data_IF_678163027810
#
_entry.id   IF_678163027810
#
_cell.length_a   1.000
_cell.length_b   1.000
_cell.length_c   1.000
_cell.angle_alpha   90.00
_cell.angle_beta   90.00
_cell.angle_gamma   90.00
#
_symmetry.space_group_name_H-M   'P 1'
#
loop_
_entity.id
_entity.type
_entity.pdbx_description
1 polymer ?
#
# COMPACT_ATOMS: atom_id res chain seq x y z
N UNK A 1 -54.69 10.12 3.88
CA UNK A 1 -54.74 11.00 4.96
C UNK A 1 -52.91 11.82 4.74
N UNK A 2 -52.73 13.05 4.28
CA UNK A 2 -51.88 13.39 4.19
C UNK A 2 -52.30 14.28 5.43
N UNK A 3 -50.63 14.02 6.57
CA UNK A 3 -51.24 14.67 8.15
C UNK A 3 -50.35 16.15 7.47
N UNK A 4 -51.20 16.92 7.81
CA UNK A 4 -50.89 18.73 7.39
C UNK A 4 -50.52 19.27 9.01
N UNK A 5 -49.26 19.97 8.87
CA UNK A 5 -48.45 20.06 9.89
C UNK A 5 -48.47 21.42 10.26
N UNK A 6 -49.58 22.37 11.08
CA UNK A 6 -49.32 24.12 11.28
C UNK A 6 -48.88 24.51 12.23
N UNK A 7 -47.89 25.19 12.52
CA UNK A 7 -47.25 26.19 13.53
C UNK A 7 -48.20 27.14 13.63
N UNK A 8 -49.23 26.44 15.10
CA UNK A 8 -50.33 27.65 15.62
C UNK A 8 -49.38 28.11 16.91
N UNK A 9 -50.12 29.53 17.11
CA UNK A 9 -49.11 30.45 18.67
C UNK A 9 -50.65 29.90 19.89
N UNK A 10 -50.12 29.92 20.83
CA UNK A 10 -51.33 29.23 22.54
C UNK A 10 -52.21 31.12 22.66
N UNK A 11 -51.20 32.10 21.96
CA UNK A 11 -51.84 33.29 23.21
C UNK A 11 -51.77 34.72 21.76
N UNK A 12 -53.47 35.16 21.96
CA UNK A 12 -53.34 36.38 21.23
C UNK A 12 -53.02 37.45 21.56
N UNK A 13 -52.17 37.95 20.69
CA UNK A 13 -51.85 39.65 20.60
C UNK A 13 -50.67 40.07 19.13
N UNK A 14 -51.04 40.53 17.88
CA UNK A 14 -50.47 41.13 17.39
C UNK A 14 -49.31 41.12 16.79
N UNK A 15 -48.27 39.78 17.47
CA UNK A 15 -46.99 39.81 16.83
C UNK A 15 -47.05 38.62 15.67
N UNK A 16 -46.57 38.82 14.41
CA UNK A 16 -46.09 38.37 13.23
C UNK A 16 -44.97 36.76 13.66
N UNK A 17 -46.12 35.77 13.31
CA UNK A 17 -44.91 34.70 13.33
C UNK A 17 -43.93 34.75 12.36
N UNK A 18 -42.70 35.27 12.48
CA UNK A 18 -41.52 36.08 11.62
C UNK A 18 -40.80 34.80 11.25
N UNK A 19 -40.38 33.57 11.83
CA UNK A 19 -39.58 32.53 11.78
C UNK A 19 -39.89 31.35 12.41
N UNK A 20 -40.91 30.24 11.19
CA UNK A 20 -40.44 28.92 11.63
C UNK A 20 -39.00 28.82 11.39
N UNK A 21 -38.28 28.33 12.15
CA UNK A 21 -36.69 27.91 12.17
C UNK A 21 -37.12 26.60 11.69
N UNK A 22 -37.17 25.89 10.49
CA UNK A 22 -37.40 25.16 9.57
C UNK A 22 -37.72 23.79 10.27
N UNK A 23 -38.74 23.64 10.46
CA UNK A 23 -39.26 22.60 10.55
C UNK A 23 -39.29 20.94 9.65
N UNK A 24 -37.79 20.34 10.40
CA UNK A 24 -37.89 19.10 9.34
C UNK A 24 -38.72 17.82 9.56
N UNK A 25 -38.90 16.82 8.97
CA UNK A 25 -39.47 16.06 9.16
C UNK A 25 -38.70 14.72 8.76
N UNK A 26 -38.13 13.95 9.53
CA UNK A 26 -37.47 12.61 8.54
C UNK A 26 -37.71 11.42 9.88
N UNK A 27 -37.61 10.40 9.31
CA UNK A 27 -37.49 9.12 9.86
C UNK A 27 -36.37 8.32 9.34
N UNK A 28 -36.01 7.91 10.73
CA UNK A 28 -34.52 7.23 11.10
C UNK A 28 -34.36 5.53 9.84
N UNK A 29 -32.97 5.71 9.01
CA UNK A 29 -33.10 4.38 8.96
C UNK A 29 -32.85 3.21 9.41
N UNK A 30 -34.33 1.82 8.79
CA UNK A 30 -34.69 0.97 8.75
C UNK A 30 -33.63 0.13 8.52
N UNK A 31 -33.17 -0.99 9.26
CA UNK A 31 -32.62 -1.97 8.94
C UNK A 31 -31.00 -1.21 8.29
N UNK A 32 -30.35 -0.53 9.30
CA UNK A 32 -29.27 0.18 8.57
C UNK A 32 -28.21 -1.22 8.58
N UNK A 33 -27.24 -1.39 7.59
CA UNK A 33 -26.10 -2.53 7.52
C UNK A 33 -24.99 -1.62 6.71
N UNK A 34 -24.08 -2.22 7.49
CA UNK A 34 -22.47 -1.49 6.45
C UNK A 34 -21.66 -2.51 6.30
N UNK A 35 -20.95 -2.82 5.36
CA UNK A 35 -19.90 -3.95 4.72
C UNK A 35 -18.92 -3.05 4.34
N UNK A 36 -17.50 -4.39 4.43
CA UNK A 36 -16.23 -3.75 3.97
C UNK A 36 -15.87 -4.80 3.67
N UNK A 37 -15.56 -5.03 2.04
CA UNK A 37 -15.00 -5.74 1.46
C UNK A 37 -13.96 -5.37 0.57
N UNK A 38 -12.70 -6.48 0.51
CA UNK A 38 -11.51 -5.80 -0.51
C UNK A 38 -11.74 -6.17 -2.42
N UNK A 39 -11.60 -4.58 -2.72
CA UNK A 39 -11.62 -4.70 -3.83
C UNK A 39 -10.39 -5.70 -4.54
N UNK A 40 -10.58 -6.40 -5.58
CA UNK A 40 -9.46 -7.46 -5.97
C UNK A 40 -9.54 -7.33 -7.92
N UNK A 41 -8.11 -7.32 -8.08
CA UNK A 41 -7.94 -7.37 -9.47
C UNK A 41 -6.64 -8.40 -9.58
N UNK A 42 -7.11 -9.47 -10.54
CA UNK A 42 -5.80 -10.35 -10.66
C UNK A 42 -5.84 -11.54 -9.21
N UNK A 43 -6.46 -11.13 -8.30
CA UNK A 43 -6.33 -11.64 -6.93
C UNK A 43 -5.20 -11.04 -5.82
N UNK A 44 -5.21 -9.71 -6.40
CA UNK A 44 -4.76 -8.91 -5.83
C UNK A 44 -5.29 -7.68 -5.08
N UNK A 45 -5.51 -6.98 -3.65
CA UNK A 45 -6.24 -5.97 -3.37
C UNK A 45 -5.56 -4.59 -3.72
N UNK A 46 -6.74 -3.91 -4.47
CA UNK A 46 -6.73 -2.71 -5.12
C UNK A 46 -7.32 -1.33 -4.04
N UNK A 47 -8.18 -1.73 -3.79
CA UNK A 47 -8.54 -0.46 -2.74
C UNK A 47 -9.74 -1.72 -2.10
N UNK A 48 -10.26 -0.78 -1.15
CA UNK A 48 -11.51 -1.42 0.32
C UNK A 48 -12.26 -0.65 -0.29
N UNK A 49 -13.64 -1.44 -0.19
CA UNK A 49 -15.38 -0.38 -0.43
C UNK A 49 -15.81 -0.83 0.76
N UNK A 50 -16.27 0.33 1.71
CA UNK A 50 -17.46 0.24 2.29
C UNK A 50 -18.41 0.75 1.53
N UNK A 51 -19.70 0.36 2.42
CA UNK A 51 -21.10 0.27 1.34
C UNK A 51 -22.01 0.25 2.93
N UNK A 52 -22.89 1.11 3.05
CA UNK A 52 -23.73 1.38 4.05
C UNK A 52 -25.27 0.87 3.11
N UNK A 53 -26.11 0.78 3.58
CA UNK A 53 -27.67 0.53 2.91
C UNK A 53 -28.42 0.43 3.62
N UNK A 54 -29.34 0.83 3.47
CA UNK A 54 -31.13 0.68 4.61
C UNK A 54 -32.25 0.45 3.73
N UNK A 55 -33.06 -0.47 4.45
CA UNK A 55 -34.73 -0.53 3.20
C UNK A 55 -35.54 0.64 3.48
N UNK A 56 -35.67 1.25 4.47
CA UNK A 56 -36.41 2.54 4.51
C UNK A 56 -35.73 3.82 5.42
N UNK A 57 -35.57 5.03 4.48
CA UNK A 57 -35.24 6.75 5.30
C UNK A 57 -35.75 7.42 4.70
N UNK A 58 -36.52 8.50 5.52
CA UNK A 58 -36.68 9.75 5.19
C UNK A 58 -35.99 10.92 5.46
N UNK A 59 -35.60 12.26 4.79
CA UNK A 59 -35.59 12.04 3.36
C UNK A 59 -34.29 11.08 2.27
N UNK A 60 -34.24 11.56 1.43
CA UNK A 60 -33.12 10.33 0.78
C UNK A 60 -31.65 10.39 2.17
N UNK A 61 -30.99 9.42 2.17
CA UNK A 61 -29.65 9.35 3.20
C UNK A 61 -28.89 9.79 2.98
N UNK A 62 -27.54 10.38 3.56
CA UNK A 62 -26.22 10.69 3.88
C UNK A 62 -25.73 9.62 4.40
N UNK A 63 -24.09 9.20 3.84
CA UNK A 63 -23.18 9.04 4.81
C UNK A 63 -21.70 9.55 5.13
N UNK A 64 -21.18 8.82 6.01
CA UNK A 64 -20.27 9.31 6.20
C UNK A 64 -19.08 8.11 6.80
N UNK A 65 -18.01 8.47 6.42
CA UNK A 65 -17.25 7.12 6.77
C UNK A 65 -15.77 7.49 7.14
N UNK A 66 -15.31 6.67 8.13
CA UNK A 66 -14.07 7.29 9.12
C UNK A 66 -12.99 5.41 8.94
N UNK A 67 -11.83 5.81 8.93
CA UNK A 67 -10.63 4.70 9.23
C UNK A 67 -10.35 4.95 10.36
N UNK A 68 -9.47 4.31 11.12
CA UNK A 68 -8.75 4.02 11.81
C UNK A 68 -7.73 3.14 11.63
N UNK A 69 -6.86 3.28 11.74
CA UNK A 69 -5.43 2.66 12.01
C UNK A 69 -4.74 1.91 13.25
N UNK A 70 -4.18 0.71 13.82
CA UNK A 70 -3.74 0.62 14.87
C UNK A 70 -4.43 1.05 16.35
N UNK A 71 -5.50 0.72 16.10
CA UNK A 71 -5.78 1.44 17.75
C UNK A 71 -6.54 3.09 17.68
N UNK A 72 -5.99 3.77 16.40
CA UNK A 72 -5.61 5.29 16.46
C UNK A 72 -7.28 5.97 16.39
N UNK A 73 -7.16 7.05 16.82
CA UNK A 73 -8.23 7.99 16.42
C UNK A 73 -9.47 7.70 14.87
N UNK A 74 -10.32 7.14 14.97
CA UNK A 74 -10.92 7.30 13.89
C UNK A 74 -10.75 8.72 12.87
N UNK A 75 -10.39 8.96 11.87
CA UNK A 75 -10.02 9.79 10.88
C UNK A 75 -11.15 9.73 9.18
N UNK A 76 -11.78 10.96 9.78
CA UNK A 76 -13.31 11.01 8.44
C UNK A 76 -12.17 11.09 6.89
N UNK A 77 -12.74 9.89 6.05
CA UNK A 77 -12.11 9.26 5.06
C UNK A 77 -12.58 10.72 3.68
N UNK A 78 -11.69 11.17 3.28
CA UNK A 78 -12.13 12.48 2.70
C UNK A 78 -12.07 12.64 0.84
N UNK A 79 -13.89 11.59 1.08
CA UNK A 79 -14.06 11.13 -0.67
C UNK A 79 -15.39 11.44 -0.75
N UNK A 80 -15.87 11.49 -2.37
CA UNK A 80 -17.13 11.61 -2.53
C UNK A 80 -17.45 10.36 -2.62
N UNK A 81 -18.66 9.90 -1.67
CA UNK A 81 -19.62 8.64 -1.62
C UNK A 81 -20.27 8.39 -2.92
N UNK A 82 -20.58 7.51 -3.32
CA UNK A 82 -21.38 7.04 -4.45
C UNK A 82 -22.90 7.02 -3.96
N UNK A 83 -23.98 7.66 -4.06
CA UNK A 83 -25.01 7.23 -3.65
C UNK A 83 -26.51 6.63 -5.03
N UNK A 84 -27.35 5.72 -4.29
CA UNK A 84 -28.14 5.33 -4.85
C UNK A 84 -29.89 5.18 -3.96
N UNK A 85 -30.38 6.09 -4.52
CA UNK A 85 -31.66 5.86 -3.97
C UNK A 85 -32.74 5.68 -4.86
N UNK A 86 -34.13 4.86 -4.13
CA UNK A 86 -35.07 4.13 -4.70
C UNK A 86 -36.46 4.58 -3.48
N UNK A 87 -36.93 5.39 -4.40
CA UNK A 87 -38.67 5.43 -3.39
C UNK A 87 -39.40 3.89 -3.03
N UNK A 88 -39.95 3.99 -1.73
CA UNK A 88 -40.64 3.07 -1.73
C UNK A 88 -41.91 3.17 -2.56
N UNK A 89 -42.73 2.44 -2.73
CA UNK A 89 -44.34 2.52 -3.56
C UNK A 89 -45.40 2.46 -2.11
N UNK A 90 -45.02 3.05 -0.45
CA UNK A 90 -45.57 3.25 0.49
C UNK A 90 -45.94 4.85 0.68
N UNK A 91 -46.99 5.59 1.32
CA UNK A 91 -47.27 6.59 1.64
C UNK A 91 -47.41 6.92 2.95
N UNK A 92 -47.09 7.73 3.60
CA UNK A 92 -45.77 8.81 3.12
C UNK A 92 -44.62 7.99 2.58
N UNK A 93 -43.82 8.74 1.09
CA UNK A 93 -42.67 7.83 0.44
C UNK A 93 -41.60 8.04 1.21
N UNK A 94 -40.69 6.78 1.66
CA UNK A 94 -39.74 6.88 2.49
C UNK A 94 -38.39 6.38 0.86
N UNK A 95 -37.32 6.10 1.24
CA UNK A 95 -36.27 5.32 0.30
C UNK A 95 -35.59 4.41 0.84
N UNK A 96 -35.43 3.70 -0.22
CA UNK A 96 -34.48 2.22 0.28
C UNK A 96 -33.13 3.22 -0.09
N UNK A 97 -32.09 3.22 0.37
CA UNK A 97 -30.86 4.31 0.37
C UNK A 97 -28.96 3.43 0.26
N UNK A 98 -28.67 3.18 -0.57
CA UNK A 98 -27.10 2.99 -0.10
C UNK A 98 -26.42 3.86 -0.86
N UNK A 99 -25.05 3.73 -0.72
CA UNK A 99 -23.89 4.53 -0.23
C UNK A 99 -22.56 3.97 -0.25
N UNK A 100 -21.62 4.04 -0.88
CA UNK A 100 -20.63 3.44 -1.26
C UNK A 100 -19.37 4.18 -1.29
N UNK A 101 -17.97 3.71 -1.12
CA UNK A 101 -16.79 4.64 -0.47
C UNK A 101 -15.95 3.66 -0.91
N UNK A 102 -14.78 3.93 -2.08
CA UNK A 102 -13.57 2.85 -2.65
C UNK A 102 -12.86 3.90 -2.06
N UNK A 103 -11.33 3.51 -1.18
CA UNK A 103 -10.03 3.84 -0.72
C UNK A 103 -9.31 3.00 -1.24
N UNK A 104 -8.36 3.18 -2.17
CA UNK A 104 -7.03 2.88 -2.60
C UNK A 104 -6.31 2.18 -1.69
N UNK A 105 -5.56 1.25 -1.35
CA UNK A 105 -4.85 0.73 -0.52
C UNK A 105 -3.77 1.52 -0.64
N UNK A 106 -2.79 2.35 -1.36
CA UNK A 106 -1.90 3.32 -1.26
C UNK A 106 -1.99 4.13 -0.43
N UNK A 107 -3.18 5.00 -0.52
CA UNK A 107 -3.49 5.88 0.74
C UNK A 107 -4.04 5.43 2.06
N UNK A 108 -4.12 3.97 2.31
CA UNK A 108 -4.15 3.53 3.47
C UNK A 108 -2.91 3.18 4.42
N UNK A 109 -1.72 2.60 3.57
CA UNK A 109 -0.33 2.49 4.27
C UNK A 109 -0.65 1.35 4.87
N UNK A 110 0.46 0.88 5.46
CA UNK A 110 0.83 -0.13 5.81
C UNK A 110 -0.17 -0.65 7.82
N UNK A 111 -0.35 -1.58 7.80
CA UNK A 111 -0.93 -1.34 9.40
C UNK A 111 -2.58 -2.01 9.21
N UNK A 112 -3.19 -1.92 10.30
CA UNK A 112 -4.67 -2.94 10.50
C UNK A 112 -5.79 -1.65 10.21
N UNK A 113 -6.16 -1.26 9.69
CA UNK A 113 -7.36 -0.57 9.43
C UNK A 113 -9.16 -0.57 9.37
N UNK A 114 -9.45 -0.39 10.79
CA UNK A 114 -10.72 -0.41 10.55
C UNK A 114 -11.57 0.63 10.37
N UNK A 115 -12.61 0.15 9.34
CA UNK A 115 -13.52 1.31 8.43
C UNK A 115 -15.24 0.77 8.95
N UNK A 116 -15.16 2.35 9.62
CA UNK A 116 -16.60 2.84 10.25
C UNK A 116 -17.99 3.55 9.18
N UNK A 117 -18.84 3.35 9.26
CA UNK A 117 -19.68 3.88 8.11
C UNK A 117 -21.20 3.96 9.06
N UNK A 118 -21.76 5.16 8.42
CA UNK A 118 -22.43 5.96 9.38
C UNK A 118 -23.57 6.14 8.13
N UNK A 119 -24.51 5.81 8.19
CA UNK A 119 -26.09 6.82 7.66
C UNK A 119 -27.21 6.88 7.92
N UNK A 120 -27.15 8.08 7.59
CA UNK A 120 -28.26 9.03 8.43
C UNK A 120 -29.40 9.82 7.00
N UNK A 121 -30.62 10.31 7.65
CA UNK A 121 -30.79 11.11 6.70
C UNK A 121 -30.76 12.48 6.36
N UNK A 122 -30.88 12.86 5.06
CA UNK A 122 -30.76 13.91 4.86
C UNK A 122 -31.31 15.08 5.41
N UNK A 123 -30.94 15.69 6.77
CA UNK A 123 -31.19 16.63 7.75
C UNK A 123 -30.26 17.86 8.23
N UNK A 124 -30.83 18.85 8.45
CA UNK A 124 -29.75 19.41 9.23
C UNK A 124 -29.74 18.40 11.05
N UNK A 125 -28.03 18.50 11.28
CA UNK A 125 -27.84 17.92 12.54
C UNK A 125 -28.29 16.29 12.35
N UNK A 126 -28.54 15.46 11.29
CA UNK A 126 -28.87 13.83 11.33
C UNK A 126 -27.83 13.09 11.64
N UNK A 127 -27.02 13.39 12.56
CA UNK A 127 -26.00 12.73 13.22
C UNK A 127 -26.37 11.40 14.53
N UNK A 128 -27.15 10.43 14.15
CA UNK A 128 -27.67 9.20 14.36
C UNK A 128 -26.58 8.33 14.16
N UNK A 129 -25.36 7.68 15.30
CA UNK A 129 -25.09 6.79 15.43
C UNK A 129 -25.94 5.62 15.41
N UNK A 130 -26.36 5.40 14.10
CA UNK A 130 -27.53 3.87 14.28
C UNK A 130 -27.50 2.58 13.77
N UNK A 131 -26.20 2.21 13.27
CA UNK A 131 -24.80 1.08 13.45
C UNK A 131 -23.75 1.47 13.44
N UNK A 132 -22.96 0.77 14.05
CA UNK A 132 -21.24 0.69 13.08
C UNK A 132 -20.84 -0.83 12.15
N UNK A 133 -20.24 -0.32 11.82
CA UNK A 133 -19.54 -1.99 11.06
C UNK A 133 -19.23 -2.56 11.87
N UNK A 134 -18.97 -4.17 12.20
CA UNK A 134 -19.04 -4.77 12.94
C UNK A 134 -17.43 -4.75 13.39
N UNK A 135 -16.66 -4.76 14.53
CA UNK A 135 -15.64 -4.40 14.71
C UNK A 135 -14.38 -5.85 14.29
N UNK A 136 -15.23 -7.03 13.58
CA UNK A 136 -14.55 -7.81 13.17
C UNK A 136 -14.50 -7.56 11.87
N UNK A 137 -14.24 -6.41 11.30
CA UNK A 137 -14.49 -6.06 9.73
C UNK A 137 -13.00 -5.66 9.82
N UNK A 138 -11.85 -5.94 10.10
CA UNK A 138 -10.57 -5.30 10.02
C UNK A 138 -9.13 -5.58 8.14
N UNK A 139 -9.39 -4.55 7.55
CA UNK A 139 -8.32 -5.24 6.07
C UNK A 139 -6.71 -4.79 7.59
N UNK A 140 -5.81 -5.62 6.88
CA UNK A 140 -4.89 -5.78 7.53
C UNK A 140 -3.71 -5.84 5.95
N UNK A 141 -2.69 -4.68 6.05
CA UNK A 141 -2.31 -4.48 4.92
C UNK A 141 -0.65 -4.44 5.36
N UNK A 142 0.02 -4.66 4.19
CA UNK A 142 1.31 -5.16 5.05
C UNK A 142 2.36 -4.81 3.65
N UNK A 143 3.68 -4.07 3.74
CA UNK A 143 4.30 -4.35 2.80
C UNK A 143 5.21 -5.47 2.06
N UNK A 144 5.31 -5.77 0.72
CA UNK A 144 6.55 -7.07 0.75
C UNK A 144 7.59 -6.58 0.99
N UNK A 145 8.57 -7.80 1.53
CA UNK A 145 9.96 -7.56 1.59
C UNK A 145 10.68 -8.27 0.51
N UNK A 146 11.71 -7.88 -0.06
CA UNK A 146 13.09 -8.32 -0.82
C UNK A 146 14.05 -8.79 -0.90
N UNK A 147 14.46 -9.57 -0.76
CA UNK A 147 16.22 -9.84 -0.47
C UNK A 147 17.19 -10.72 -1.96
N UNK A 148 18.16 -10.25 -1.95
CA UNK A 148 18.84 -10.56 -2.97
C UNK A 148 20.04 -11.89 -2.54
N UNK A 149 20.42 -13.02 -3.71
CA UNK A 149 21.30 -13.70 -3.71
C UNK A 149 22.35 -12.99 -4.77
N UNK A 150 23.73 -14.04 -4.90
CA UNK A 150 24.37 -13.88 -6.04
C UNK A 150 24.84 -15.11 -6.16
N UNK A 151 25.30 -15.70 -6.92
CA UNK A 151 26.89 -16.89 -7.28
C UNK A 151 27.49 -16.15 -8.61
N UNK A 152 28.51 -16.28 -8.75
CA UNK A 152 29.24 -16.71 -7.18
C UNK A 152 28.78 -15.43 -5.73
N UNK A 153 28.88 -16.29 -4.99
CA UNK A 153 28.96 -15.26 -3.48
C UNK A 153 30.10 -14.39 -3.67
N UNK A 154 29.83 -12.68 -3.25
CA UNK A 154 31.47 -12.25 -2.54
C UNK A 154 31.70 -12.56 -1.22
N UNK A 155 33.31 -12.62 -1.91
CA UNK A 155 34.60 -12.80 -0.79
C UNK A 155 34.78 -11.54 -0.17
N UNK A 156 34.84 -11.20 1.22
CA UNK A 156 34.65 -10.54 2.04
C UNK A 156 34.75 -8.90 1.18
N UNK A 157 33.37 -9.00 0.71
CA UNK A 157 32.57 -8.05 -0.07
C UNK A 157 32.75 -7.49 -1.46
N UNK A 158 33.88 -8.45 -2.18
CA UNK A 158 34.95 -8.59 -3.51
C UNK A 158 34.14 -10.06 -4.39
N UNK A 159 33.60 -10.06 -5.54
CA UNK A 159 33.68 -10.76 -6.50
C UNK A 159 34.83 -11.02 -7.57
N UNK A 160 35.40 -12.36 -7.36
CA UNK A 160 36.52 -12.63 -7.64
C UNK A 160 36.30 -12.88 -9.54
N UNK A 161 35.04 -13.39 -9.65
CA UNK A 161 35.00 -13.33 -11.23
C UNK A 161 34.41 -12.37 -11.93
N UNK A 162 35.14 -11.82 -13.15
CA UNK A 162 34.58 -10.63 -14.06
C UNK A 162 32.94 -10.48 -13.91
N UNK A 163 32.46 -11.63 -13.73
CA UNK A 163 30.48 -11.18 -13.52
C UNK A 163 30.05 -12.32 -12.38
N UNK A 164 28.82 -12.06 -12.28
CA UNK A 164 27.90 -12.59 -10.97
C UNK A 164 26.56 -12.28 -11.50
N UNK A 165 26.26 -13.29 -11.30
CA UNK A 165 24.55 -13.38 -11.16
C UNK A 165 23.86 -13.21 -9.91
N UNK A 166 22.80 -12.72 -9.82
CA UNK A 166 22.31 -12.03 -8.16
C UNK A 166 21.01 -12.08 -8.72
N UNK A 167 20.00 -12.78 -7.83
CA UNK A 167 18.43 -13.07 -8.04
C UNK A 167 18.11 -12.35 -6.90
N UNK A 168 17.11 -11.63 -7.49
CA UNK A 168 16.17 -10.37 -6.27
C UNK A 168 14.67 -11.03 -5.82
N UNK A 169 14.38 -11.77 -4.54
CA UNK A 169 13.09 -12.53 -4.66
C UNK A 169 12.38 -12.10 -3.10
N UNK A 170 11.59 -12.56 -2.93
CA UNK A 170 10.45 -11.82 -2.07
C UNK A 170 10.99 -12.70 -0.92
N UNK A 171 11.18 -12.27 0.07
CA UNK A 171 11.28 -13.04 1.64
C UNK A 171 10.36 -12.86 2.57
N UNK A 172 9.30 -11.64 2.41
CA UNK A 172 7.77 -11.82 2.63
C UNK A 172 6.72 -11.22 1.31
N UNK A 173 5.75 -12.13 1.08
CA UNK A 173 4.75 -11.62 0.12
C UNK A 173 3.94 -9.87 0.20
N UNK A 174 3.63 -9.88 1.59
CA UNK A 174 2.95 -9.13 1.74
C UNK A 174 1.02 -9.07 1.42
N UNK A 175 0.69 -7.84 1.80
CA UNK A 175 -0.55 -7.91 1.42
C UNK A 175 -0.83 -6.47 0.88
N UNK A 176 -1.47 -5.89 -0.08
CA UNK A 176 -1.50 -6.92 -1.52
C UNK A 176 0.06 -7.32 -1.27
N UNK A 177 -0.11 -8.35 -2.77
CA UNK A 177 1.27 -9.51 -2.91
C UNK A 177 2.14 -8.65 -3.63
N UNK A 178 3.20 -8.73 -3.36
CA UNK A 178 4.52 -7.44 -4.37
C UNK A 178 4.99 -8.64 -5.51
N UNK A 179 6.15 -8.11 -5.98
CA UNK A 179 7.09 -8.56 -6.89
C UNK A 179 8.54 -7.85 -6.61
N UNK A 180 9.45 -8.32 -6.61
CA UNK A 180 11.02 -8.04 -5.98
C UNK A 180 11.73 -8.06 -7.59
N UNK A 181 12.36 -6.74 -7.71
CA UNK A 181 13.01 -5.81 -8.85
C UNK A 181 14.14 -5.31 -8.59
N UNK A 182 15.16 -5.28 -9.63
CA UNK A 182 15.99 -4.58 -9.64
C UNK A 182 15.99 -3.06 -10.12
N UNK A 183 16.91 -2.37 -9.00
CA UNK A 183 17.02 -0.76 -9.77
C UNK A 183 18.33 -0.27 -9.82
N UNK A 184 18.99 0.22 -10.35
CA UNK A 184 20.08 1.08 -10.89
C UNK A 184 19.67 2.22 -11.18
N UNK A 185 20.49 3.60 -10.12
CA UNK A 185 20.07 5.23 -10.01
C UNK A 185 18.81 5.30 -10.00
N UNK A 186 17.42 4.59 -9.86
CA UNK A 186 16.44 4.58 -9.97
C UNK A 186 15.27 3.75 -10.94
N UNK A 187 16.28 3.66 -12.03
CA UNK A 187 15.63 3.03 -13.30
C UNK A 187 16.04 1.17 -13.07
N UNK A 188 14.79 0.65 -13.57
CA UNK A 188 14.52 -0.99 -13.62
C UNK A 188 15.69 -1.12 -14.48
N UNK A 189 16.63 -2.87 -13.87
CA UNK A 189 17.29 -3.45 -14.46
C UNK A 189 17.15 -4.64 -14.66
N UNK A 190 17.39 -5.60 -15.15
CA UNK A 190 17.79 -7.29 -14.88
C UNK A 190 16.26 -7.22 -15.58
N UNK A 191 16.01 -8.63 -15.41
CA UNK A 191 14.68 -9.57 -15.98
C UNK A 191 14.43 -10.29 -15.11
N UNK A 192 12.97 -10.76 -15.15
CA UNK A 192 12.18 -11.49 -13.95
C UNK A 192 13.07 -11.53 -12.62
N UNK A 193 13.65 -10.49 -11.55
CA UNK A 193 13.89 -10.66 -10.59
C UNK A 193 15.65 -10.95 -10.72
N UNK A 194 15.98 -11.23 -11.77
CA UNK A 194 17.59 -11.70 -12.20
C UNK A 194 18.05 -10.36 -12.82
N UNK A 195 19.42 -10.41 -12.34
CA UNK A 195 20.68 -9.25 -13.06
C UNK A 195 21.87 -9.92 -12.77
N UNK A 196 22.24 -9.78 -14.03
CA UNK A 196 23.54 -9.95 -14.42
C UNK A 196 24.72 -8.84 -14.13
N UNK A 197 25.60 -8.81 -13.40
CA UNK A 197 26.31 -7.59 -13.11
C UNK A 197 27.69 -8.36 -13.66
N UNK A 198 28.50 -7.50 -14.36
CA UNK A 198 29.44 -7.24 -15.40
C UNK A 198 30.62 -6.12 -14.82
N UNK A 199 31.80 -6.60 -14.52
CA UNK A 199 32.51 -5.75 -13.87
C UNK A 199 33.34 -4.52 -15.34
N UNK A 200 32.91 -3.64 -14.38
CA UNK A 200 32.92 -2.10 -15.16
C UNK A 200 34.27 -1.61 -15.23
N UNK A 201 35.52 -1.65 -15.48
CA UNK A 201 36.79 -0.53 -15.36
C UNK A 201 36.79 0.94 -14.61
N UNK A 202 35.49 1.44 -15.49
CA UNK A 202 35.10 3.04 -15.17
C UNK A 202 34.45 2.97 -14.18
N UNK A 203 33.84 2.11 -13.32
CA UNK A 203 33.46 2.86 -12.11
C UNK A 203 33.37 1.12 -11.41
N UNK A 204 34.55 1.50 -10.41
CA UNK A 204 35.05 0.31 -9.56
C UNK A 204 33.65 -0.59 -8.62
N UNK A 205 32.88 0.46 -8.13
CA UNK A 205 31.79 0.34 -7.64
C UNK A 205 30.29 0.22 -8.05
N UNK A 206 29.80 -0.32 -7.89
CA UNK A 206 28.32 -0.01 -8.77
C UNK A 206 26.97 -0.50 -7.31
N UNK A 207 26.04 0.51 -7.64
CA UNK A 207 25.26 0.05 -6.56
C UNK A 207 23.90 -0.23 -6.93
N UNK A 208 23.17 -1.19 -6.53
CA UNK A 208 22.32 -1.80 -7.34
C UNK A 208 20.99 -1.95 -5.91
N UNK A 209 19.80 -1.76 -6.20
CA UNK A 209 18.91 -2.11 -4.96
C UNK A 209 18.23 -3.20 -5.49
N UNK A 210 17.57 -4.43 -4.69
CA UNK A 210 16.33 -4.92 -4.79
C UNK A 210 15.27 -4.44 -3.89
N UNK A 211 14.16 -3.79 -5.04
CA UNK A 211 13.17 -3.41 -3.76
C UNK A 211 11.92 -4.95 -4.15
N UNK A 212 11.05 -4.48 -3.11
CA UNK A 212 9.72 -5.16 -3.19
C UNK A 212 8.84 -3.81 -3.50
N UNK A 213 7.90 -4.16 -5.25
CA UNK A 213 6.77 -3.51 -5.22
C UNK A 213 5.16 -4.38 -5.47
N UNK A 214 4.65 -3.34 -4.78
CA UNK A 214 3.23 -3.91 -4.59
C UNK A 214 2.08 -2.16 -4.88
N UNK A 215 1.19 -2.74 -4.97
CA UNK A 215 0.00 -2.15 -5.02
C UNK A 215 0.09 -0.83 -3.71
N UNK A 216 0.24 -1.42 -2.49
CA UNK A 216 0.82 -0.66 -1.95
C UNK A 216 1.73 0.04 -1.19
N UNK A 217 2.73 0.56 -2.22
CA UNK A 217 3.69 0.71 -2.91
C UNK A 217 5.44 0.08 -2.98
N UNK A 218 6.40 0.94 -2.72
CA UNK A 218 7.84 0.30 -3.50
C UNK A 218 9.04 0.49 -2.11
N UNK A 219 9.05 -0.84 -1.61
CA UNK A 219 9.76 -0.53 -0.39
C UNK A 219 11.28 -1.33 -0.86
N UNK A 220 12.59 -0.49 -0.07
CA UNK A 220 13.92 -0.94 -0.41
C UNK A 220 13.92 -2.48 0.82
N UNK A 221 14.39 -3.23 -0.14
CA UNK A 221 14.19 -4.80 0.57
C UNK A 221 16.14 -5.16 0.60
N UNK A 222 16.70 -4.85 -0.17
CA UNK A 222 18.36 -5.07 -0.06
C UNK A 222 18.95 -3.95 -0.99
N UNK A 223 20.21 -3.86 -0.46
CA UNK A 223 21.79 -3.02 -1.75
C UNK A 223 22.66 -3.94 -2.01
N UNK A 224 22.78 -4.05 -3.18
CA UNK A 224 24.17 -4.75 -3.39
C UNK A 224 24.92 -3.50 -4.12
N UNK A 225 26.13 -3.70 -3.33
CA UNK A 225 27.36 -3.08 -3.65
C UNK A 225 28.35 -3.99 -4.31
N UNK A 226 28.29 -4.18 -5.78
CA UNK A 226 29.21 -4.57 -6.55
C UNK A 226 30.53 -4.45 -6.84
N UNK A 227 31.39 -4.93 -6.09
CA UNK A 227 32.82 -4.75 -6.13
C UNK A 227 33.75 -5.56 -6.63
N UNK A 228 34.75 -5.28 -7.82
CA UNK A 228 35.38 -7.05 -8.54
C UNK A 228 36.68 -6.56 -8.55
N UNK A 229 37.86 -7.68 -7.45
CA UNK A 229 39.12 -7.63 -7.25
C UNK A 229 39.57 -7.41 -8.16
N UNK A 230 40.62 -6.84 -7.82
CA UNK A 230 41.67 -6.65 -9.43
C UNK A 230 42.19 -7.88 -8.92
N UNK A 231 41.93 -9.17 -10.05
CA UNK A 231 42.68 -10.57 -10.07
C UNK A 231 43.54 -9.81 -11.62
N UNK A 232 44.48 -9.14 -11.63
CA UNK A 232 46.15 -9.44 -12.00
C UNK A 232 46.70 -8.05 -11.43
N UNK A 233 47.95 -8.39 -11.48
CA UNK A 233 49.06 -7.02 -12.00
C UNK A 233 49.51 -7.15 -13.32
N UNK A 234 49.06 -5.93 -13.94
CA UNK A 234 48.89 -5.57 -15.52
C UNK A 234 50.32 -6.10 -15.88
N UNK A 235 51.56 -5.80 -14.99
CA UNK A 235 52.64 -6.39 -15.28
C UNK A 235 53.67 -6.94 -14.16
N UNK A 236 54.34 -8.34 -13.95
CA UNK A 236 55.27 -8.18 -12.91
C UNK A 236 56.19 -7.78 -13.63
N UNK A 237 57.30 -6.65 -13.75
CA UNK A 237 58.74 -6.31 -14.18
C UNK A 237 59.39 -7.05 -13.21
N UNK A 238 59.84 -8.39 -13.56
CA UNK A 238 60.80 -9.22 -12.69
C UNK A 238 62.03 -8.94 -12.84
N UNK A 239 62.89 -7.30 -12.75
CA UNK A 239 64.10 -7.05 -12.63
C UNK A 239 65.48 -8.21 -12.28
N UNK A 240 65.82 -9.12 -13.04
CA UNK A 240 66.84 -9.97 -12.22
C UNK A 240 68.11 -8.60 -12.06
N UNK A 241 68.39 -9.08 -10.56
CA UNK A 241 69.53 -7.70 -10.48
C UNK A 241 71.09 -8.80 -10.48
N UNK A 242 70.72 -9.57 -10.98
CA UNK A 242 71.98 -10.79 -11.52
C UNK A 242 71.91 -11.17 -13.21
N UNK A 243 73.05 -10.95 -13.91
CA UNK A 243 72.89 -11.47 -15.48
C UNK A 243 73.43 -12.74 -15.62
N UNK A 244 73.26 -13.60 -14.54
CA UNK A 244 74.32 -14.35 -14.64
C UNK A 244 73.92 -15.38 -13.77
N UNK A 245 73.25 -16.54 -14.46
CA UNK A 245 72.68 -18.38 -13.10
C UNK A 245 74.36 -18.68 -13.38
N UNK A 246 74.59 -18.52 -12.15
CA UNK A 246 75.82 -19.65 -11.77
C UNK A 246 75.42 -21.44 -12.16
N UNK A 247 75.61 -22.33 -13.36
CA UNK A 247 74.90 -23.62 -13.46
C UNK A 247 76.33 -24.20 -12.92
N UNK A 248 77.00 -24.11 -12.44
CA UNK A 248 78.11 -25.03 -12.05
C UNK A 248 78.35 -25.03 -10.31
N UNK A 249 77.75 -25.09 -9.44
CA UNK A 249 78.34 -25.91 -8.43
C UNK A 249 79.43 -26.89 -8.77
N UNK A 250 80.37 -26.83 -8.38
CA UNK A 250 81.89 -27.50 -8.61
C UNK A 250 81.72 -28.78 -7.38
N UNK A 251 80.50 -29.09 -7.37
CA UNK A 251 80.33 -30.36 -6.49
C UNK A 251 79.98 -31.74 -6.72
N UNK A 252 80.08 -32.17 -8.06
CA UNK A 252 80.12 -32.83 -8.64
C UNK A 252 81.62 -34.00 -9.61
N UNK A 253 82.70 -33.68 -8.54
CA UNK A 253 84.26 -34.41 -8.67
C UNK A 253 84.12 -35.10 -7.62
N UNK A 254 82.93 -36.37 -6.92
CA UNK A 254 83.11 -37.66 -6.33
C UNK A 254 82.44 -38.79 -7.13
N UNK A 255 82.54 -39.18 -8.42
CA UNK A 255 82.91 -40.35 -8.67
C UNK A 255 83.92 -41.14 -9.11
N UNK A 256 84.38 -41.65 -7.70
CA UNK A 256 84.89 -42.81 -8.17
C UNK A 256 85.57 -43.57 -6.50
#
# INVERSE_FOLDING_TARGET
>A
METRWECRRCSGTGASVTACDKLQIYALPENPSCTVSEDTESGNIKSVNVSCSTSKVYPEARCRFYNATNEDNSVEIPTNPVYSHTPTGETPVYYRSQCSVSVPVQELGEGTHRFIGYIYPDVTNGFTKVTGTPADKTVTLSFSQASHSCRPQAVQGYFLEESTNCTCSLSSDGHPRGTAQWYKGGQLVGSSGTLVVTRDRSKPEQIYTCRAVSDLGQKVGSTLKAKFAFIDPDSVEVESTQDTINICDKNNDQAR
#
